data_IF_264685304735
#
_entry.id   IF_264685304735
#
_cell.length_a   1.000
_cell.length_b   1.000
_cell.length_c   1.000
_cell.angle_alpha   90.00
_cell.angle_beta   90.00
_cell.angle_gamma   90.00
#
_symmetry.space_group_name_H-M   'P 1'
#
loop_
_entity.id
_entity.type
_entity.pdbx_description
1 polymer ?
#
# COMPACT_ATOMS: atom_id res chain seq x y z
N UNK A 1 60.64 -22.26 -14.01
CA UNK A 1 60.71 -21.62 -13.07
C UNK A 1 59.50 -21.99 -12.52
N UNK A 2 59.34 -21.92 -10.76
CA UNK A 2 59.22 -22.22 -9.85
C UNK A 2 57.48 -21.64 -9.70
N UNK A 3 56.48 -22.32 -8.98
CA UNK A 3 55.30 -22.08 -8.03
C UNK A 3 55.07 -20.65 -7.54
N UNK A 4 53.72 -19.99 -7.55
CA UNK A 4 53.25 -20.42 -6.14
C UNK A 4 51.68 -20.57 -5.94
N UNK A 5 51.46 -21.75 -5.28
CA UNK A 5 50.67 -21.76 -4.01
C UNK A 5 50.31 -20.28 -3.52
N UNK A 6 49.22 -20.28 -3.15
CA UNK A 6 48.74 -20.46 -1.23
C UNK A 6 47.67 -21.28 -1.00
N UNK A 7 47.71 -22.18 0.19
CA UNK A 7 46.66 -22.21 1.34
C UNK A 7 47.23 -21.67 1.98
N UNK A 8 46.47 -21.69 3.62
CA UNK A 8 44.98 -21.32 3.68
C UNK A 8 45.06 -20.08 4.99
N UNK A 9 43.76 -20.15 6.02
CA UNK A 9 43.56 -19.91 6.98
C UNK A 9 43.63 -18.30 6.97
N UNK A 10 41.72 -17.72 7.81
CA UNK A 10 41.66 -17.60 9.11
C UNK A 10 40.43 -17.30 9.14
N UNK A 11 39.29 -17.83 10.32
CA UNK A 11 38.20 -17.68 10.41
C UNK A 11 38.25 -16.14 11.08
N UNK A 12 37.56 -15.23 11.37
CA UNK A 12 36.69 -15.01 12.79
C UNK A 12 35.80 -15.26 13.47
N UNK A 13 35.70 -15.77 14.65
CA UNK A 13 34.33 -15.64 15.75
C UNK A 13 33.67 -14.49 16.04
N UNK A 14 33.00 -14.56 16.09
CA UNK A 14 31.89 -13.59 17.54
C UNK A 14 32.43 -12.71 18.08
N UNK A 15 31.79 -11.39 17.85
CA UNK A 15 31.27 -11.27 18.95
C UNK A 15 30.11 -9.83 18.89
N UNK A 16 29.39 -9.08 19.69
CA UNK A 16 28.43 -8.66 19.24
C UNK A 16 28.53 -6.85 19.54
N UNK A 17 27.51 -6.29 19.47
CA UNK A 17 27.23 -4.69 19.63
C UNK A 17 27.50 -3.35 18.70
N UNK A 18 26.30 -3.02 17.69
CA UNK A 18 26.56 -1.89 17.60
C UNK A 18 25.01 -1.44 16.87
N UNK A 19 24.16 -1.21 18.04
CA UNK A 19 23.03 -0.84 18.13
C UNK A 19 23.35 1.58 17.74
N UNK A 20 23.12 1.70 17.15
CA UNK A 20 23.60 3.24 16.79
C UNK A 20 22.21 4.26 17.97
N UNK A 21 22.75 4.54 19.14
CA UNK A 21 22.30 5.21 20.29
C UNK A 21 21.00 6.98 19.42
N UNK A 22 20.13 7.52 20.13
CA UNK A 22 19.53 8.02 20.06
C UNK A 22 20.14 9.51 20.27
N UNK A 23 20.16 10.63 19.18
CA UNK A 23 20.37 11.99 19.30
C UNK A 23 19.69 12.48 20.20
N UNK A 24 20.37 13.43 21.00
CA UNK A 24 19.92 13.99 22.45
C UNK A 24 19.26 15.82 21.25
N UNK A 25 18.33 16.24 22.16
CA UNK A 25 17.96 17.57 21.43
C UNK A 25 18.72 18.42 22.26
N UNK A 26 19.21 19.99 22.20
CA UNK A 26 20.03 20.85 22.79
C UNK A 26 18.61 21.58 23.22
N UNK A 27 19.18 22.32 24.91
CA UNK A 27 18.50 22.76 25.81
C UNK A 27 17.94 23.90 26.06
N UNK A 28 16.25 24.46 26.22
CA UNK A 28 16.18 25.38 26.24
C UNK A 28 16.58 26.53 27.07
N UNK A 29 16.50 28.06 26.78
CA UNK A 29 17.21 28.95 27.52
C UNK A 29 15.62 28.99 28.51
N UNK A 30 15.95 29.50 30.09
CA UNK A 30 15.44 29.82 30.93
C UNK A 30 15.31 31.41 31.14
N UNK A 31 14.15 32.12 31.24
CA UNK A 31 14.84 33.43 31.70
C UNK A 31 14.69 33.95 33.19
N UNK A 32 15.50 34.82 33.36
CA UNK A 32 15.31 35.46 34.90
C UNK A 32 14.06 36.42 34.92
N UNK A 33 14.32 36.65 36.55
CA UNK A 33 13.04 37.33 37.24
C UNK A 33 12.85 38.34 37.14
N UNK A 34 11.60 38.87 37.67
CA UNK A 34 10.77 40.57 37.65
C UNK A 34 11.82 42.16 38.71
N UNK A 35 11.86 42.56 37.90
CA UNK A 35 10.91 44.05 38.32
C UNK A 35 11.63 45.93 37.98
N UNK A 36 10.76 46.85 38.01
CA UNK A 36 9.67 47.60 37.74
C UNK A 36 10.11 48.90 36.91
N UNK A 37 8.88 48.73 36.21
CA UNK A 37 8.17 50.59 35.29
C UNK A 37 8.29 50.20 33.78
N UNK A 38 7.66 50.07 33.31
CA UNK A 38 6.53 50.64 32.45
C UNK A 38 5.28 49.99 31.87
N UNK A 39 4.29 50.93 31.98
CA UNK A 39 2.81 49.86 31.31
C UNK A 39 2.63 50.79 30.03
N UNK A 40 1.79 50.24 28.81
CA UNK A 40 1.71 49.44 28.10
C UNK A 40 2.23 49.79 26.73
N UNK A 41 2.70 49.42 25.43
CA UNK A 41 2.64 49.47 24.27
C UNK A 41 1.91 48.34 23.48
N UNK A 42 0.49 48.32 22.90
CA UNK A 42 0.11 47.60 22.38
C UNK A 42 0.92 46.46 21.29
N UNK A 43 0.60 44.72 21.34
CA UNK A 43 1.53 44.57 20.34
C UNK A 43 1.58 44.97 18.94
N UNK A 44 2.77 44.65 18.07
CA UNK A 44 3.17 45.17 16.99
C UNK A 44 2.53 44.17 16.01
N UNK A 45 2.19 44.45 15.03
CA UNK A 45 1.14 43.30 14.14
C UNK A 45 2.10 41.96 13.34
N UNK A 46 1.52 40.77 13.40
CA UNK A 46 2.33 40.24 12.80
C UNK A 46 2.83 40.49 11.67
N UNK A 47 3.64 39.84 11.37
CA UNK A 47 4.33 40.44 10.14
C UNK A 47 3.76 40.65 8.78
N UNK A 48 3.57 41.25 8.27
CA UNK A 48 2.68 41.21 7.20
C UNK A 48 3.48 40.31 5.87
N UNK A 49 2.39 39.37 5.18
CA UNK A 49 2.44 38.22 4.80
C UNK A 49 2.57 38.85 3.33
N UNK A 50 3.70 38.51 2.11
CA UNK A 50 4.00 39.51 1.35
C UNK A 50 2.74 39.80 0.13
N UNK A 51 2.58 40.85 0.25
CA UNK A 51 1.22 40.63 -1.08
C UNK A 51 1.38 39.91 -2.24
N UNK A 52 0.28 39.62 -2.15
CA UNK A 52 -0.28 39.00 -3.42
C UNK A 52 -0.06 40.27 -4.50
N UNK A 53 1.55 39.64 -5.51
CA UNK A 53 1.00 40.64 -6.79
C UNK A 53 2.53 40.28 -7.20
N UNK A 54 3.42 39.60 -7.63
CA UNK A 54 3.75 39.38 -8.63
C UNK A 54 4.06 38.16 -9.95
N UNK A 55 2.46 38.31 -10.60
CA UNK A 55 1.88 37.70 -11.66
C UNK A 55 2.99 37.65 -12.86
N UNK A 56 4.17 38.85 -12.94
CA UNK A 56 5.31 38.98 -13.48
C UNK A 56 5.95 37.89 -13.89
N UNK A 57 6.32 37.53 -12.32
CA UNK A 57 7.09 36.00 -11.33
C UNK A 57 7.18 34.82 -12.54
N UNK A 58 6.21 34.60 -12.24
CA UNK A 58 5.31 33.27 -13.41
C UNK A 58 5.62 33.20 -14.49
N UNK A 59 6.43 32.38 -14.67
CA UNK A 59 6.33 31.74 -16.25
C UNK A 59 5.52 31.60 -17.33
N UNK A 60 5.40 32.00 -18.53
CA UNK A 60 4.68 32.35 -19.48
C UNK A 60 3.90 31.47 -20.01
N UNK A 61 3.90 29.59 -19.79
CA UNK A 61 2.89 29.16 -19.39
C UNK A 61 1.72 29.49 -18.83
N UNK A 62 2.00 30.18 -17.49
CA UNK A 62 1.25 29.80 -16.04
C UNK A 62 0.23 31.75 -16.27
N UNK A 63 1.05 32.63 -17.03
CA UNK A 63 0.35 33.79 -17.11
C UNK A 63 -0.59 33.50 -18.55
N UNK A 64 -0.46 32.71 -19.68
CA UNK A 64 -1.62 32.16 -20.41
C UNK A 64 -2.70 31.47 -19.93
N UNK A 65 -2.57 30.70 -19.00
CA UNK A 65 -3.51 30.38 -17.96
C UNK A 65 -4.29 31.19 -17.53
N UNK A 66 -4.14 31.69 -16.82
CA UNK A 66 -4.59 33.70 -16.01
C UNK A 66 -4.97 34.48 -17.07
N UNK A 67 -4.89 34.18 -17.95
CA UNK A 67 -4.92 35.43 -19.47
C UNK A 67 -6.16 34.44 -19.71
N UNK A 68 -6.44 33.03 -20.20
CA UNK A 68 -7.45 32.36 -20.60
C UNK A 68 -8.06 32.25 -19.58
N UNK A 69 -8.22 32.06 -18.01
CA UNK A 69 -8.97 32.35 -16.70
C UNK A 69 -9.46 33.87 -16.56
N UNK A 70 -9.22 34.89 -17.08
CA UNK A 70 -9.60 36.49 -16.70
C UNK A 70 -11.38 36.19 -16.84
N UNK A 71 -11.86 36.64 -15.91
CA UNK A 71 -13.07 36.30 -15.73
C UNK A 71 -13.77 38.03 -16.59
N UNK A 72 -14.79 38.39 -17.30
CA UNK A 72 -15.72 39.66 -17.16
C UNK A 72 -15.72 40.04 -16.09
N UNK A 73 -15.81 41.21 -16.15
CA UNK A 73 -16.02 42.51 -14.96
C UNK A 73 -17.05 41.78 -13.73
N UNK A 74 -16.71 41.13 -12.83
CA UNK A 74 -17.43 40.79 -11.93
C UNK A 74 -18.37 41.74 -10.83
N UNK A 75 -19.52 41.88 -10.59
CA UNK A 75 -20.41 42.17 -9.67
C UNK A 75 -19.53 42.34 -8.59
N UNK A 76 -19.40 42.76 -7.23
CA UNK A 76 -18.69 42.65 -6.35
C UNK A 76 -18.93 41.36 -5.80
N UNK A 77 -18.60 40.67 -4.90
CA UNK A 77 -19.20 39.45 -4.22
C UNK A 77 -19.96 40.30 -2.66
N UNK A 78 -21.28 39.79 -2.48
CA UNK A 78 -21.94 40.06 -1.82
C UNK A 78 -20.55 39.40 -0.43
N UNK A 79 -20.17 39.51 0.74
CA UNK A 79 -19.55 39.26 1.43
C UNK A 79 -19.88 37.59 1.89
N UNK A 80 -18.97 36.76 1.93
CA UNK A 80 -18.99 35.34 1.69
C UNK A 80 -20.25 34.75 2.11
N UNK A 81 -21.01 34.09 1.28
CA UNK A 81 -22.23 33.30 1.86
C UNK A 81 -21.95 32.31 2.68
N UNK A 82 -22.62 32.84 3.66
CA UNK A 82 -22.47 32.05 4.82
C UNK A 82 -22.82 30.35 4.38
N UNK A 83 -22.25 29.32 4.71
CA UNK A 83 -22.07 28.06 4.27
C UNK A 83 -23.73 28.02 3.98
N UNK A 84 -23.61 27.21 2.26
CA UNK A 84 -25.06 27.63 1.60
C UNK A 84 -25.20 25.94 2.62
N UNK A 85 -26.76 26.32 3.25
CA UNK A 85 -27.46 25.38 3.66
C UNK A 85 -27.15 23.64 3.80
N UNK A 86 -26.52 23.22 4.99
CA UNK A 86 -26.37 21.31 4.33
C UNK A 86 -27.66 20.89 3.70
N UNK A 87 -27.99 20.64 2.60
CA UNK A 87 -28.73 19.45 1.81
C UNK A 87 -29.84 19.90 0.89
N UNK A 88 -29.42 21.39 0.55
CA UNK A 88 -30.30 21.33 -0.82
C UNK A 88 -29.60 21.19 -1.99
N UNK A 89 -28.98 19.48 -2.32
CA UNK A 89 -28.60 19.05 -3.45
C UNK A 89 -29.69 19.53 -4.75
N UNK A 90 -30.63 20.37 -4.77
CA UNK A 90 -31.41 20.56 -5.65
C UNK A 90 -31.47 22.01 -6.24
N UNK A 91 -30.28 22.77 -5.72
CA UNK A 91 -29.45 24.38 -6.11
C UNK A 91 -28.38 23.95 -6.62
N UNK A 92 -27.66 22.83 -6.81
CA UNK A 92 -26.75 22.48 -7.81
C UNK A 92 -26.56 22.93 -9.08
N UNK A 93 -25.92 22.92 -9.71
CA UNK A 93 -25.85 23.41 -11.48
C UNK A 93 -25.42 21.91 -11.83
N UNK A 94 -26.29 21.72 -13.19
CA UNK A 94 -26.53 20.49 -13.50
C UNK A 94 -24.79 20.02 -13.94
N UNK A 95 -23.95 20.65 -14.14
CA UNK A 95 -22.49 20.24 -14.57
C UNK A 95 -22.44 19.27 -13.07
N UNK A 96 -22.82 20.13 -11.61
CA UNK A 96 -22.51 19.17 -10.27
C UNK A 96 -23.08 18.13 -10.36
N UNK A 97 -24.43 18.05 -10.35
CA UNK A 97 -25.11 16.75 -10.59
C UNK A 97 -24.59 15.84 -11.07
N UNK A 98 -24.16 16.02 -12.10
CA UNK A 98 -23.68 15.03 -12.99
C UNK A 98 -22.59 14.89 -12.28
N UNK A 99 -21.36 15.59 -12.45
CA UNK A 99 -20.03 15.37 -11.64
C UNK A 99 -20.91 14.11 -10.28
N UNK A 100 -21.57 14.54 -9.23
CA UNK A 100 -21.95 13.59 -8.37
C UNK A 100 -22.64 12.45 -8.90
N UNK A 101 -23.23 12.19 -9.61
CA UNK A 101 -23.94 10.85 -10.43
C UNK A 101 -22.38 10.21 -10.67
N UNK A 102 -22.07 10.82 -11.25
CA UNK A 102 -20.48 9.72 -11.92
C UNK A 102 -19.85 9.18 -10.83
N UNK A 103 -19.61 9.94 -9.76
CA UNK A 103 -18.56 9.57 -8.43
C UNK A 103 -18.86 8.54 -7.61
N UNK A 104 -20.12 8.87 -7.74
CA UNK A 104 -21.47 7.72 -6.86
C UNK A 104 -21.48 6.27 -7.95
N UNK A 105 -21.32 6.28 -9.52
CA UNK A 105 -21.33 5.20 -9.86
C UNK A 105 -19.63 4.58 -9.95
N UNK A 106 -18.88 5.85 -9.83
CA UNK A 106 -17.38 5.00 -9.87
C UNK A 106 -17.14 4.52 -8.49
N UNK A 107 -17.95 5.17 -7.14
CA UNK A 107 -17.55 4.85 -5.91
C UNK A 107 -18.17 2.72 -5.76
N UNK A 108 -19.19 2.97 -6.63
CA UNK A 108 -20.57 1.85 -6.43
C UNK A 108 -19.06 0.42 -7.42
N UNK A 109 -18.76 1.06 -8.69
CA UNK A 109 -17.90 0.05 -9.40
C UNK A 109 -16.88 -0.56 -8.17
N UNK A 110 -15.71 0.48 -7.82
CA UNK A 110 -14.70 0.38 -7.12
C UNK A 110 -14.97 -0.47 -5.96
N UNK A 111 -16.19 -0.34 -5.12
CA UNK A 111 -16.48 -1.24 -4.09
C UNK A 111 -16.90 -2.62 -4.26
N UNK A 112 -17.58 -2.65 -5.28
CA UNK A 112 -17.60 -4.40 -6.34
C UNK A 112 -16.74 -4.77 -6.29
N UNK A 113 -15.66 -4.28 -7.03
CA UNK A 113 -14.24 -4.76 -7.52
C UNK A 113 -13.47 -5.29 -6.23
N UNK A 114 -13.80 -4.23 -5.19
CA UNK A 114 -12.91 -4.47 -3.57
C UNK A 114 -13.46 -5.69 -3.13
N UNK A 115 -14.79 -5.82 -3.01
CA UNK A 115 -15.59 -6.68 -2.61
C UNK A 115 -15.29 -8.31 -3.16
N UNK A 116 -14.99 -8.54 -4.39
CA UNK A 116 -14.63 -9.27 -5.05
C UNK A 116 -13.21 -10.19 -5.43
N UNK A 117 -12.08 -9.18 -5.09
CA UNK A 117 -11.07 -9.29 -5.28
C UNK A 117 -10.95 -9.45 -3.26
N UNK A 118 -11.51 -9.85 -2.17
CA UNK A 118 -11.95 -10.01 -0.87
C UNK A 118 -12.19 -11.19 -1.12
N UNK A 119 -13.26 -11.15 -1.77
CA UNK A 119 -14.27 -12.94 -1.23
C UNK A 119 -13.75 -14.00 -2.10
N UNK A 120 -12.64 -13.52 -3.16
CA UNK A 120 -12.46 -14.56 -4.76
C UNK A 120 -12.32 -15.15 -4.18
N UNK A 121 -10.21 -15.38 -2.73
CA UNK A 121 -10.26 -16.36 -2.60
C UNK A 121 -10.73 -17.67 -1.41
N UNK A 122 -11.92 -16.87 -0.56
CA UNK A 122 -12.83 -18.09 0.31
C UNK A 122 -13.92 -18.84 -0.77
N UNK A 123 -14.03 -18.01 -1.82
CA UNK A 123 -14.70 -19.21 -3.17
C UNK A 123 -13.82 -19.97 -4.01
N UNK A 124 -12.88 -19.42 -3.81
CA UNK A 124 -11.54 -20.69 -4.61
C UNK A 124 -11.76 -20.02 -6.13
N UNK A 125 -12.03 -19.05 -6.48
CA UNK A 125 -11.90 -18.31 -7.88
C UNK A 125 -10.97 -16.96 -8.10
N UNK A 126 -10.52 -16.95 -8.78
CA UNK A 126 -9.83 -16.77 -10.13
C UNK A 126 -10.65 -14.96 -10.06
N UNK A 127 -9.75 -13.98 -9.19
CA UNK A 127 -10.33 -12.80 -9.13
C UNK A 127 -10.19 -11.65 -10.06
N UNK A 128 -9.31 -12.37 -11.31
CA UNK A 128 -8.71 -11.70 -12.56
C UNK A 128 -9.81 -12.52 -13.61
N UNK A 129 -10.24 -13.58 -13.71
CA UNK A 129 -11.44 -14.26 -14.69
C UNK A 129 -12.70 -13.35 -14.10
N UNK A 130 -12.99 -13.53 -12.98
CA UNK A 130 -14.04 -12.66 -12.56
C UNK A 130 -14.43 -10.88 -13.03
N UNK A 131 -13.09 -10.45 -12.80
CA UNK A 131 -13.31 -9.28 -12.86
C UNK A 131 -13.11 -8.83 -14.79
N UNK A 132 -12.63 -9.63 -15.08
CA UNK A 132 -13.24 -9.83 -16.79
C UNK A 132 -14.42 -10.18 -17.13
N UNK A 133 -14.72 -10.93 -16.29
CA UNK A 133 -16.15 -11.50 -17.10
C UNK A 133 -17.69 -10.66 -16.57
N UNK A 134 -17.91 -9.89 -18.01
CA UNK A 134 -19.10 -9.09 -17.50
C UNK A 134 -20.40 -10.14 -17.31
N UNK A 135 -20.63 -11.15 -17.65
CA UNK A 135 -21.89 -12.14 -16.73
C UNK A 135 -21.71 -12.31 -15.33
N UNK A 136 -20.78 -11.87 -14.66
CA UNK A 136 -20.49 -12.36 -13.03
C UNK A 136 -20.49 -11.27 -12.64
N UNK A 137 -19.63 -9.92 -13.53
CA UNK A 137 -20.19 -8.46 -12.73
C UNK A 137 -21.70 -8.41 -12.80
N UNK A 138 -22.47 -8.39 -13.76
CA UNK A 138 -23.64 -8.35 -13.91
C UNK A 138 -24.16 -9.34 -12.95
N UNK A 139 -24.33 -10.20 -12.50
CA UNK A 139 -24.74 -11.28 -11.52
C UNK A 139 -24.30 -10.28 -10.06
N UNK A 140 -23.08 -9.84 -10.30
CA UNK A 140 -22.38 -9.02 -8.35
C UNK A 140 -23.09 -8.08 -8.61
N UNK A 141 -24.09 -6.89 -9.86
CA UNK A 141 -23.96 -5.51 -9.21
C UNK A 141 -25.18 -5.43 -8.87
N UNK A 142 -26.16 -6.59 -8.24
CA UNK A 142 -27.62 -6.68 -7.77
C UNK A 142 -27.43 -6.93 -6.02
N UNK A 143 -25.34 -7.32 -5.70
CA UNK A 143 -25.19 -7.87 -4.72
C UNK A 143 -25.14 -6.70 -3.54
N UNK A 144 -25.17 -6.56 -2.39
CA UNK A 144 -24.35 -5.77 -1.79
C UNK A 144 -22.59 -5.90 -1.44
N UNK A 145 -22.01 -4.82 -1.88
CA UNK A 145 -20.62 -5.22 -1.76
C UNK A 145 -20.51 -5.29 -0.38
N UNK A 146 -20.82 -4.49 0.47
CA UNK A 146 -20.62 -4.51 1.82
C UNK A 146 -21.47 -5.97 2.63
N UNK A 147 -21.95 -6.79 1.90
CA UNK A 147 -22.06 -8.28 2.61
C UNK A 147 -21.71 -9.22 2.03
N UNK A 148 -20.53 -9.71 2.95
CA UNK A 148 -19.38 -10.41 2.63
C UNK A 148 -19.87 -11.99 2.14
N UNK A 149 -20.95 -12.37 2.93
CA UNK A 149 -21.48 -13.08 2.87
C UNK A 149 -22.67 -13.63 1.52
N UNK A 150 -23.52 -12.74 1.15
CA UNK A 150 -23.55 -12.20 -0.34
C UNK A 150 -22.86 -12.63 -1.11
N UNK A 151 -21.52 -11.83 -1.21
CA UNK A 151 -20.75 -11.50 -2.23
C UNK A 151 -20.26 -12.98 -2.49
N UNK A 152 -19.93 -13.50 -1.75
CA UNK A 152 -18.75 -15.07 -1.53
C UNK A 152 -19.77 -15.62 -2.15
N UNK A 153 -21.34 -16.14 -1.93
CA UNK A 153 -22.03 -17.00 -2.44
C UNK A 153 -22.64 -16.29 -3.62
N UNK A 154 -22.67 -15.15 -4.11
CA UNK A 154 -22.50 -14.90 -5.72
C UNK A 154 -21.80 -15.34 -6.21
N UNK A 155 -20.13 -15.05 -6.00
CA UNK A 155 -19.09 -15.69 -6.85
C UNK A 155 -19.46 -16.85 -6.93
N UNK A 156 -19.16 -17.92 -5.41
CA UNK A 156 -19.55 -19.85 -5.30
C UNK A 156 -20.49 -19.84 -6.89
N UNK A 157 -21.62 -18.97 -6.55
CA UNK A 157 -23.06 -19.51 -7.75
C UNK A 157 -22.06 -19.13 -9.17
N UNK A 158 -21.84 -17.65 -9.17
CA UNK A 158 -20.76 -17.64 -10.76
C UNK A 158 -20.13 -18.41 -11.32
N UNK A 159 -19.02 -18.92 -10.59
CA UNK A 159 -17.90 -19.94 -10.68
C UNK A 159 -18.41 -21.60 -10.65
N UNK A 160 -19.54 -21.76 -10.21
CA UNK A 160 -20.39 -23.10 -10.57
C UNK A 160 -20.85 -22.85 -11.79
N UNK A 161 -21.51 -22.16 -12.36
CA UNK A 161 -22.45 -21.86 -13.68
C UNK A 161 -21.38 -21.76 -14.84
N UNK A 162 -20.04 -21.07 -14.29
CA UNK A 162 -18.66 -21.16 -15.36
C UNK A 162 -17.47 -21.38 -14.70
N UNK A 163 -17.15 -22.89 -14.68
CA UNK A 163 -15.91 -23.41 -14.42
C UNK A 163 -14.33 -22.45 -14.47
N UNK A 164 -14.53 -22.05 -15.76
CA UNK A 164 -13.45 -21.49 -15.89
C UNK A 164 -12.84 -19.88 -14.97
N UNK A 165 -13.87 -19.50 -14.22
CA UNK A 165 -13.77 -18.46 -13.31
C UNK A 165 -12.81 -19.13 -11.97
N UNK A 166 -12.86 -20.02 -11.91
CA UNK A 166 -12.08 -21.04 -10.89
C UNK A 166 -10.66 -20.48 -10.52
N UNK A 167 -10.28 -20.24 -9.56
CA UNK A 167 -8.97 -20.43 -9.43
C UNK A 167 -8.00 -21.63 -10.21
N UNK A 168 -7.02 -21.76 -10.70
CA UNK A 168 -6.14 -22.94 -11.02
C UNK A 168 -5.91 -23.59 -9.86
N UNK A 169 -5.19 -24.73 -9.80
CA UNK A 169 -4.36 -24.85 -9.11
C UNK A 169 -2.91 -24.04 -8.16
N UNK A 170 -2.65 -23.50 -7.33
CA UNK A 170 -1.77 -22.52 -6.61
C UNK A 170 -0.69 -22.56 -7.49
N UNK A 171 -0.42 -21.87 -8.59
CA UNK A 171 1.21 -22.26 -8.84
C UNK A 171 1.90 -21.53 -7.74
N UNK A 172 2.08 -22.64 -7.03
CA UNK A 172 3.12 -22.40 -5.69
C UNK A 172 4.67 -21.73 -6.47
N UNK A 173 4.82 -20.89 -6.21
CA UNK A 173 5.73 -20.01 -6.41
C UNK A 173 7.21 -20.05 -5.49
N UNK A 174 7.94 -21.37 -6.27
CA UNK A 174 8.72 -21.63 -5.17
C UNK A 174 8.78 -21.32 -4.00
N UNK A 175 7.84 -22.61 -3.70
CA UNK A 175 8.23 -22.92 -2.20
C UNK A 175 8.93 -23.47 -2.16
N UNK A 176 10.16 -21.62 -1.01
CA UNK A 176 11.46 -21.91 -0.03
C UNK A 176 11.00 -22.73 1.27
N UNK A 177 9.87 -23.10 1.29
CA UNK A 177 9.36 -24.28 2.42
C UNK A 177 10.45 -25.49 2.02
N UNK A 178 11.54 -25.80 2.83
CA UNK A 178 12.18 -26.79 3.11
C UNK A 178 10.81 -28.19 2.78
N UNK A 179 10.99 -29.05 1.81
CA UNK A 179 9.62 -29.74 1.75
C UNK A 179 9.49 -30.53 2.88
N UNK A 180 8.43 -31.19 2.88
CA UNK A 180 8.05 -32.24 3.63
C UNK A 180 8.60 -33.92 2.97
N UNK A 181 9.35 -33.98 2.47
CA UNK A 181 10.40 -34.46 1.98
C UNK A 181 11.57 -34.23 2.65
N UNK A 182 12.42 -33.63 3.43
CA UNK A 182 13.50 -33.25 3.90
C UNK A 182 13.85 -34.60 4.83
N UNK A 183 14.78 -35.29 4.56
CA UNK A 183 15.26 -36.40 5.61
C UNK A 183 15.77 -35.69 6.86
N UNK A 184 15.06 -36.07 7.95
CA UNK A 184 15.54 -35.52 8.92
C UNK A 184 16.49 -35.85 9.82
N UNK A 185 17.29 -35.40 10.61
CA UNK A 185 18.27 -36.15 11.23
C UNK A 185 18.26 -37.23 12.07
N UNK A 186 16.92 -37.03 12.79
CA UNK A 186 16.09 -38.33 13.41
C UNK A 186 15.99 -39.88 12.22
N UNK A 187 15.41 -39.07 11.43
CA UNK A 187 15.24 -40.11 10.36
C UNK A 187 16.55 -40.63 9.76
N UNK A 188 17.33 -39.86 9.21
CA UNK A 188 18.73 -40.45 8.98
C UNK A 188 19.04 -41.43 9.80
N UNK A 189 19.39 -40.78 11.34
CA UNK A 189 20.07 -42.08 12.52
C UNK A 189 19.51 -42.96 12.17
N UNK A 190 17.57 -43.20 11.90
CA UNK A 190 16.95 -44.85 11.88
C UNK A 190 17.32 -45.23 10.24
N UNK A 191 17.67 -44.48 9.58
CA UNK A 191 17.96 -45.24 8.01
C UNK A 191 19.47 -46.66 8.48
N UNK A 192 19.03 -47.66 7.68
CA UNK A 192 20.12 -48.46 7.02
C UNK A 192 21.20 -47.97 6.60
N UNK A 193 22.60 -48.81 6.70
CA UNK A 193 23.81 -48.31 6.03
C UNK A 193 23.43 -47.97 4.56
N UNK A 194 22.62 -49.51 3.96
CA UNK A 194 22.21 -49.57 2.34
C UNK A 194 21.68 -47.78 1.69
N UNK A 195 20.74 -47.63 2.63
CA UNK A 195 20.28 -46.65 2.67
C UNK A 195 20.47 -45.25 2.56
N UNK A 196 21.50 -44.85 3.46
CA UNK A 196 22.63 -43.92 3.95
C UNK A 196 23.26 -44.04 2.72
N UNK A 197 23.90 -44.91 2.15
CA UNK A 197 25.00 -45.57 0.95
C UNK A 197 24.59 -45.03 -0.25
N UNK A 198 23.14 -45.02 -0.26
CA UNK A 198 22.51 -44.07 -1.64
C UNK A 198 22.19 -43.28 -1.61
N UNK A 199 21.63 -42.56 -0.61
CA UNK A 199 21.81 -41.31 -0.37
C UNK A 199 23.03 -40.31 -0.80
N UNK A 200 24.37 -41.16 -0.03
CA UNK A 200 25.47 -40.49 -0.50
C UNK A 200 25.69 -40.16 -1.54
N UNK A 201 25.20 -41.23 -2.48
CA UNK A 201 25.44 -41.14 -4.25
C UNK A 201 24.60 -40.67 -4.93
N UNK A 202 23.22 -40.48 -4.36
CA UNK A 202 21.87 -39.61 -5.19
C UNK A 202 22.31 -38.16 -4.80
N UNK A 203 22.33 -37.85 -3.11
CA UNK A 203 22.36 -36.50 -2.36
C UNK A 203 23.25 -36.49 -1.55
N UNK A 204 25.16 -36.35 -1.93
CA UNK A 204 26.00 -35.84 -1.21
C UNK A 204 25.87 -34.57 -0.48
N UNK A 205 24.88 -33.73 -0.64
CA UNK A 205 25.04 -32.49 0.35
C UNK A 205 24.28 -32.72 1.45
N UNK A 206 22.94 -33.21 1.00
CA UNK A 206 22.17 -34.21 2.15
C UNK A 206 22.63 -34.75 2.89
N UNK A 207 23.41 -35.79 2.58
CA UNK A 207 24.53 -36.76 3.35
C UNK A 207 25.05 -35.64 4.55
N UNK A 208 25.92 -34.91 3.49
CA UNK A 208 26.92 -34.18 4.41
C UNK A 208 26.11 -33.11 5.62
N UNK A 209 24.94 -32.57 5.29
CA UNK A 209 24.19 -31.97 6.61
C UNK A 209 23.82 -32.73 7.27
N UNK A 210 23.59 -34.22 7.41
CA UNK A 210 22.97 -34.71 8.51
C UNK A 210 23.50 -35.60 8.92
N UNK A 211 25.13 -35.76 8.21
CA UNK A 211 26.11 -36.75 9.16
C UNK A 211 27.24 -35.75 9.90
N UNK A 212 27.07 -34.37 9.57
CA UNK A 212 27.67 -33.50 10.91
C UNK A 212 26.88 -32.61 11.42
N UNK A 213 25.61 -32.61 11.85
CA UNK A 213 25.12 -32.78 12.80
C UNK A 213 24.97 -33.81 13.93
#
# INVERSE_FOLDING_TARGET
>A
MPDPSPAPAADPSTDPANSPAPSANPPAPTPPATDPANPPAPPAAPPQQPAEGDVSSLPEWAQKLIQGAQPAPQPTPPAAPAQAPEGDLSKLPRWAQQQLTTAQEQARTAAVQAAVLRAAPAAQADPVALLDSQSAMSALAAVDPVDQAAVTAAITAAVRANPRLAAGPARAGADFTPGSNEITPAQFAAMGYAERADLFRSDPETYRRLAGS
#
